data_IF_185079959342
#
_entry.id   IF_185079959342
#
_cell.length_a   1.000
_cell.length_b   1.000
_cell.length_c   1.000
_cell.angle_alpha   90.00
_cell.angle_beta   90.00
_cell.angle_gamma   90.00
#
_symmetry.space_group_name_H-M   'P 1'
#
loop_
_entity.id
_entity.type
_entity.pdbx_description
1 polymer ?
#
# COMPACT_ATOMS: atom_id res chain seq x y z
N UNK A 1 -18.76 -27.41 -5.82
CA UNK A 1 -17.09 -27.55 -6.50
C UNK A 1 -16.55 -27.32 -5.42
N UNK A 2 -15.86 -28.16 -4.53
CA UNK A 2 -14.92 -28.03 -3.35
C UNK A 2 -13.15 -27.99 -3.73
N UNK A 3 -12.29 -27.08 -3.52
CA UNK A 3 -10.67 -27.19 -2.63
C UNK A 3 -10.05 -27.16 -3.68
N UNK A 4 -9.40 -26.12 -3.88
CA UNK A 4 -8.01 -25.63 -3.88
C UNK A 4 -8.06 -24.00 -4.03
N UNK A 5 -8.41 -23.23 -3.41
CA UNK A 5 -6.99 -22.02 -3.20
C UNK A 5 -5.75 -22.79 -2.68
N UNK A 6 -4.79 -22.11 -4.53
CA UNK A 6 -3.41 -22.77 -4.33
C UNK A 6 -2.74 -21.88 -3.18
N UNK A 7 -2.38 -22.66 -2.53
CA UNK A 7 -1.53 -22.06 -1.19
C UNK A 7 -0.71 -20.69 -1.08
N UNK A 8 -0.50 -20.88 -2.51
CA UNK A 8 0.13 -19.82 -2.85
C UNK A 8 -0.33 -17.93 -3.48
N UNK A 9 -1.69 -18.17 -3.70
CA UNK A 9 -2.68 -17.16 -3.80
C UNK A 9 -2.70 -16.71 -2.41
N UNK A 10 -3.12 -17.57 -1.76
CA UNK A 10 -3.53 -17.30 -0.25
C UNK A 10 -2.17 -16.05 0.83
N UNK A 11 -1.24 -16.63 0.07
CA UNK A 11 0.16 -16.33 0.63
C UNK A 11 0.18 -15.05 -0.72
N UNK A 12 0.31 -15.08 -1.35
CA UNK A 12 0.54 -14.23 -2.25
C UNK A 12 -0.47 -12.46 -1.97
N UNK A 13 -1.88 -12.80 -1.26
CA UNK A 13 -2.42 -11.77 -0.85
C UNK A 13 -2.27 -11.14 0.04
N UNK A 14 -2.02 -12.08 0.85
CA UNK A 14 -1.09 -11.54 2.60
C UNK A 14 0.14 -10.69 2.65
N UNK A 15 0.85 -11.45 1.50
CA UNK A 15 1.76 -10.72 1.64
C UNK A 15 1.85 -9.32 0.57
N UNK A 16 1.13 -9.36 -0.22
CA UNK A 16 0.67 -7.73 -0.63
C UNK A 16 -0.58 -6.78 0.26
N UNK A 17 -0.95 -7.50 0.70
CA UNK A 17 -1.95 -7.03 1.87
C UNK A 17 -0.87 -6.74 3.08
N UNK A 18 0.26 -7.39 3.71
CA UNK A 18 0.81 -6.96 4.87
C UNK A 18 1.61 -5.35 4.34
N UNK A 19 2.53 -5.46 2.92
CA UNK A 19 3.70 -5.09 2.35
C UNK A 19 3.09 -3.46 2.15
N UNK A 20 2.19 -3.11 1.55
CA UNK A 20 1.15 -2.33 0.85
C UNK A 20 0.55 -1.84 2.31
N UNK A 21 0.25 -2.13 3.13
CA UNK A 21 -0.15 -1.48 4.53
C UNK A 21 1.02 -0.95 5.01
N UNK A 22 1.91 -1.50 5.56
CA UNK A 22 3.50 -1.14 5.70
C UNK A 22 3.98 0.19 5.21
N UNK A 23 3.75 0.14 3.93
CA UNK A 23 4.65 1.05 3.11
C UNK A 23 3.53 2.39 3.13
N UNK A 24 2.02 2.14 3.61
CA UNK A 24 1.36 2.94 3.41
C UNK A 24 1.23 4.04 4.79
N UNK A 25 1.49 3.09 6.26
CA UNK A 25 1.98 3.48 7.25
C UNK A 25 4.03 4.50 7.30
N UNK A 26 4.50 3.99 6.57
CA UNK A 26 6.16 4.20 6.33
C UNK A 26 5.58 5.75 5.80
N UNK A 27 4.92 5.44 4.51
CA UNK A 27 4.40 6.87 4.18
C UNK A 27 4.10 7.85 4.44
N UNK A 28 3.11 7.70 5.07
CA UNK A 28 2.27 8.65 6.18
C UNK A 28 3.36 8.83 6.60
N UNK A 29 3.73 8.12 7.69
CA UNK A 29 4.79 8.83 8.45
C UNK A 29 5.84 9.69 8.42
N UNK A 30 6.83 9.11 6.54
CA UNK A 30 7.45 10.22 6.30
C UNK A 30 6.73 11.76 5.45
N UNK A 31 5.63 11.81 5.16
CA UNK A 31 4.89 12.73 4.61
C UNK A 31 4.45 13.92 6.40
N UNK A 32 4.37 13.45 7.50
CA UNK A 32 4.62 13.75 8.54
C UNK A 32 5.54 14.60 9.05
N UNK A 33 6.75 13.63 8.70
CA UNK A 33 7.86 14.17 8.79
C UNK A 33 8.37 15.44 7.97
N UNK A 34 8.31 15.58 6.80
CA UNK A 34 8.09 16.62 5.95
C UNK A 34 7.42 17.69 6.16
N UNK A 35 6.34 18.12 7.02
CA UNK A 35 5.36 18.72 6.82
C UNK A 35 5.77 19.21 8.60
N UNK A 36 6.82 18.80 9.38
CA UNK A 36 7.07 19.09 10.64
C UNK A 36 7.96 19.48 10.64
N UNK A 37 9.18 19.12 9.95
CA UNK A 37 10.61 19.52 9.87
C UNK A 37 10.61 21.15 8.66
N UNK A 38 11.01 21.96 9.89
CA UNK A 38 10.94 23.14 8.68
C UNK A 38 12.16 23.11 7.62
N UNK A 39 13.14 22.06 7.83
CA UNK A 39 14.31 21.77 6.63
C UNK A 39 13.89 21.24 5.60
N UNK A 40 12.91 20.87 5.29
CA UNK A 40 12.23 19.95 4.20
C UNK A 40 10.82 21.24 3.58
N UNK A 41 11.30 22.46 3.90
CA UNK A 41 10.46 23.75 3.47
C UNK A 41 11.04 24.26 2.34
N UNK A 42 11.10 23.67 1.66
CA UNK A 42 11.84 23.90 0.19
C UNK A 42 11.08 22.70 -0.43
N UNK A 43 11.53 23.31 -2.23
CA UNK A 43 11.07 22.95 -2.80
C UNK A 43 11.77 21.28 -3.32
N UNK A 44 12.51 20.95 -2.98
CA UNK A 44 13.09 19.49 -2.91
C UNK A 44 12.51 18.67 -2.04
N UNK A 45 11.74 19.44 -0.59
CA UNK A 45 10.92 18.72 0.57
C UNK A 45 9.08 18.32 0.03
N UNK A 46 8.71 19.43 -0.99
CA UNK A 46 7.73 19.39 -1.83
C UNK A 46 7.44 18.42 -2.67
N UNK A 47 9.09 18.15 -3.80
CA UNK A 47 8.91 16.96 -4.38
C UNK A 47 9.21 15.77 -4.02
N UNK A 48 9.80 15.83 -2.38
CA UNK A 48 9.81 14.14 -1.89
C UNK A 48 8.26 14.44 -0.89
N UNK A 49 7.82 14.98 -0.72
CA UNK A 49 6.25 15.19 -0.42
C UNK A 49 4.93 14.50 -2.09
N UNK A 50 5.12 14.91 -2.72
CA UNK A 50 4.57 14.51 -3.70
C UNK A 50 4.86 13.06 -4.18
N UNK A 51 5.90 12.96 -4.25
CA UNK A 51 6.17 11.44 -4.56
C UNK A 51 5.67 10.17 -3.60
N UNK A 52 5.82 10.88 -2.75
CA UNK A 52 5.49 9.76 -1.31
C UNK A 52 3.90 9.99 -1.37
N UNK A 53 3.04 11.08 -1.77
CA UNK A 53 2.03 11.42 -1.63
C UNK A 53 1.09 10.37 -2.72
N UNK A 54 1.71 10.25 -3.95
CA UNK A 54 1.65 9.05 -4.98
C UNK A 54 1.71 7.69 -4.39
N UNK A 55 3.01 7.51 -3.60
CA UNK A 55 3.11 6.06 -3.79
C UNK A 55 1.77 5.82 -2.11
N UNK A 56 1.79 6.30 -1.57
CA UNK A 56 0.61 5.91 -0.49
C UNK A 56 -1.20 6.23 -0.94
N UNK A 57 -0.86 6.95 -2.32
CA UNK A 57 -2.91 6.68 -2.78
C UNK A 57 -2.42 5.09 -3.69
N UNK A 58 -1.11 5.20 -4.51
CA UNK A 58 -1.01 3.95 -5.31
C UNK A 58 -1.46 2.33 -4.56
N UNK A 59 -0.52 2.40 -3.08
CA UNK A 59 -0.88 1.29 -2.18
C UNK A 59 -2.23 1.51 -1.46
N UNK A 60 -2.98 2.37 -1.25
CA UNK A 60 -4.33 2.87 -0.72
C UNK A 60 -5.00 1.91 -1.90
N UNK A 61 -5.04 2.42 -3.20
CA UNK A 61 -5.63 1.41 -4.17
C UNK A 61 -5.50 0.32 -4.23
N UNK A 62 -4.20 -0.55 -3.30
CA UNK A 62 -4.07 -1.48 -3.64
C UNK A 62 -4.46 -2.33 -2.45
N UNK A 63 -4.43 -2.26 -1.51
CA UNK A 63 -5.16 -2.45 -0.41
C UNK A 63 -6.72 -2.71 -0.41
N UNK A 64 -7.48 -1.37 -1.25
CA UNK A 64 -8.87 -1.28 -1.80
C UNK A 64 -9.76 -1.84 -2.63
N UNK A 65 -8.73 -1.95 -3.40
CA UNK A 65 -9.09 -2.79 -4.89
C UNK A 65 -8.63 -4.26 -4.97
N UNK A 66 -7.40 -4.31 -4.81
CA UNK A 66 -6.41 -5.72 -5.29
C UNK A 66 -6.84 -6.45 -4.02
N UNK A 67 -6.21 -6.21 -2.75
CA UNK A 67 -6.95 -7.13 -1.87
C UNK A 67 -7.89 -8.33 -1.87
N UNK A 68 -9.24 -7.09 -1.55
CA UNK A 68 -10.44 -7.96 -1.99
C UNK A 68 -11.16 -8.17 -3.27
N UNK A 69 -10.27 -7.62 -4.39
CA UNK A 69 -10.52 -8.57 -5.97
C UNK A 69 -9.87 -9.97 -5.39
N UNK A 70 -8.64 -9.97 -5.30
CA UNK A 70 -7.73 -11.45 -5.17
C UNK A 70 -8.39 -11.93 -4.20
N UNK A 71 -9.26 -11.60 -2.81
CA UNK A 71 -9.66 -12.48 -1.97
C UNK A 71 -11.09 -13.19 -2.45
N UNK A 72 -12.02 -12.41 -3.17
CA UNK A 72 -13.00 -12.34 -3.89
C UNK A 72 -12.81 -13.44 -4.91
N UNK A 73 -12.15 -13.17 -6.02
CA UNK A 73 -11.37 -14.29 -6.77
C UNK A 73 -11.28 -15.50 -6.49
N UNK A 74 -10.40 -15.75 -5.31
CA UNK A 74 -9.95 -16.98 -4.94
C UNK A 74 -11.53 -17.31 -3.86
N UNK A 75 -12.29 -17.15 -3.45
CA UNK A 75 -13.42 -17.23 -3.52
C UNK A 75 -14.49 -17.93 -3.85
N UNK A 76 -14.18 -17.33 -5.30
CA UNK A 76 -15.45 -17.92 -6.39
C UNK A 76 -14.44 -19.27 -7.65
N UNK A 77 -13.60 -19.70 -6.80
CA UNK A 77 -12.89 -20.72 -6.94
C UNK A 77 -12.95 -21.85 -6.46
#
# INVERSE_FOLDING_TARGET
MQTNASSTDVIAGVLLLTICSLAVLLGVTNLILIRKMKVFHNAFGWFAASRTFGEVCCNLVHVLCTAPVTLMWVSME
#
